data_IF_247417481381
#
_entry.id   IF_247417481381
#
_cell.length_a   1.000
_cell.length_b   1.000
_cell.length_c   1.000
_cell.angle_alpha   90.00
_cell.angle_beta   90.00
_cell.angle_gamma   90.00
#
_symmetry.space_group_name_H-M   'P 1'
#
loop_
_entity.id
_entity.type
_entity.pdbx_description
1 polymer ?
#
# COMPACT_ATOMS: atom_id res chain seq x y z
N UNK A 1 -6.22 4.71 -9.23
CA UNK A 1 -4.86 5.69 -8.69
C UNK A 1 -4.69 5.68 -7.31
N UNK A 2 -3.42 5.22 -6.94
CA UNK A 2 -3.45 5.19 -5.04
C UNK A 2 -3.08 6.75 -4.80
N UNK A 3 -3.70 7.40 -4.21
CA UNK A 3 -3.14 8.76 -3.29
C UNK A 3 -2.08 8.13 -1.94
N UNK A 4 -1.93 7.42 -1.45
CA UNK A 4 -0.52 7.21 -0.95
C UNK A 4 0.62 6.74 -1.21
N UNK A 5 0.73 6.61 -2.78
CA UNK A 5 1.74 7.07 -3.49
C UNK A 5 2.38 7.77 -3.88
N UNK A 6 1.00 8.95 -4.24
CA UNK A 6 1.71 10.27 -4.79
C UNK A 6 2.26 11.31 -3.36
N UNK A 7 3.35 11.61 -3.71
CA UNK A 7 3.46 12.91 -2.98
C UNK A 7 3.35 14.32 -3.33
N UNK A 8 2.68 15.10 -2.88
CA UNK A 8 2.05 16.30 -3.63
C UNK A 8 1.15 16.25 -4.03
N UNK A 9 0.04 15.12 -4.37
CA UNK A 9 -1.11 15.26 -4.83
C UNK A 9 -1.36 15.22 -6.78
N UNK A 10 -2.26 15.16 -6.97
CA UNK A 10 -2.77 14.97 -8.33
C UNK A 10 -3.61 16.05 -9.00
N UNK A 11 -2.24 16.82 -10.25
CA UNK A 11 -3.16 17.81 -10.70
C UNK A 11 -4.17 17.86 -11.36
N UNK A 12 -5.28 18.43 -11.73
CA UNK A 12 -6.44 18.22 -12.61
C UNK A 12 -6.72 19.34 -13.47
N UNK A 13 -6.52 19.18 -14.62
CA UNK A 13 -6.60 20.24 -15.96
C UNK A 13 -7.44 20.04 -16.94
N UNK A 14 -8.49 20.54 -16.74
CA UNK A 14 -9.73 21.25 -17.99
C UNK A 14 -9.47 20.99 -18.87
N UNK A 15 -7.92 21.37 -19.69
CA UNK A 15 -7.67 21.48 -20.95
C UNK A 15 -7.01 23.17 -20.88
N UNK A 16 -6.23 23.38 -22.16
CA UNK A 16 -5.42 24.54 -22.75
C UNK A 16 -7.03 25.58 -23.10
N UNK A 17 -8.18 26.15 -22.14
CA UNK A 17 -8.78 27.22 -22.63
C UNK A 17 -8.47 28.61 -22.04
N UNK A 18 -7.61 29.11 -22.39
CA UNK A 18 -6.74 30.45 -22.33
C UNK A 18 -7.59 31.80 -22.32
N UNK A 19 -9.03 31.86 -22.67
CA UNK A 19 -9.68 32.62 -22.39
C UNK A 19 -11.42 32.66 -21.28
N UNK A 20 -11.02 31.58 -20.27
CA UNK A 20 -11.71 31.07 -19.59
C UNK A 20 -11.65 31.65 -18.22
N UNK A 21 -12.80 31.92 -17.28
CA UNK A 21 -11.55 31.93 -15.63
C UNK A 21 -12.94 30.62 -15.54
N UNK A 22 -11.92 30.09 -14.23
CA UNK A 22 -12.11 28.65 -13.74
C UNK A 22 -13.04 28.79 -12.36
N UNK A 23 -14.00 28.19 -11.58
CA UNK A 23 -14.48 28.12 -10.65
C UNK A 23 -14.68 26.66 -10.43
N UNK A 24 -13.81 26.32 -9.61
CA UNK A 24 -14.00 25.05 -8.66
C UNK A 24 -14.55 24.68 -7.48
N UNK A 25 -15.32 23.00 -7.49
CA UNK A 25 -16.22 23.15 -6.61
C UNK A 25 -15.53 22.93 -5.18
N UNK A 26 -13.77 23.12 -5.30
CA UNK A 26 -12.82 23.26 -4.26
C UNK A 26 -12.77 24.73 -3.95
N UNK A 27 -13.31 25.60 -4.56
CA UNK A 27 -13.33 26.75 -4.39
C UNK A 27 -12.02 27.80 -5.28
N UNK A 28 -11.25 26.99 -5.51
CA UNK A 28 -10.46 27.37 -6.94
C UNK A 28 -10.62 28.08 -8.16
N UNK A 29 -9.68 29.15 -8.37
CA UNK A 29 -10.29 29.77 -9.55
C UNK A 29 -9.09 29.44 -10.82
N UNK A 30 -7.96 28.65 -10.26
CA UNK A 30 -6.92 28.61 -11.07
C UNK A 30 -7.56 27.50 -12.50
N UNK A 31 -6.90 27.48 -13.44
CA UNK A 31 -7.38 26.18 -14.53
C UNK A 31 -6.59 24.77 -13.74
N UNK A 32 -5.42 24.54 -13.28
CA UNK A 32 -5.16 23.46 -12.67
C UNK A 32 -5.38 23.76 -11.37
N UNK A 33 -5.83 22.48 -11.06
CA UNK A 33 -6.15 22.49 -9.67
C UNK A 33 -5.21 20.85 -8.78
N UNK A 34 -4.86 21.17 -7.75
CA UNK A 34 -4.37 19.99 -6.97
C UNK A 34 -4.67 19.17 -6.01
N UNK A 35 -5.13 17.80 -6.24
CA UNK A 35 -6.14 16.98 -5.33
C UNK A 35 -5.25 15.73 -4.42
N UNK A 36 -5.50 15.62 -3.64
CA UNK A 36 -4.99 15.24 -2.57
C UNK A 36 -6.10 14.11 -2.27
N UNK A 37 -7.38 13.25 -2.57
CA UNK A 37 -7.90 13.03 -1.95
C UNK A 37 -9.22 12.40 -3.42
N UNK A 38 -9.90 10.95 -3.36
CA UNK A 38 -11.32 10.89 -4.34
C UNK A 38 -12.14 11.96 -3.88
N UNK A 39 -12.82 11.93 -5.06
CA UNK A 39 -13.87 12.50 -5.03
C UNK A 39 -14.38 13.13 -6.57
N UNK A 40 -15.04 13.58 -6.99
CA UNK A 40 -16.28 14.36 -7.88
C UNK A 40 -15.59 15.76 -7.96
N UNK A 41 -14.94 15.78 -8.92
CA UNK A 41 -14.88 17.62 -8.94
C UNK A 41 -15.66 17.90 -10.21
N UNK A 42 -16.16 19.57 -9.80
CA UNK A 42 -16.65 20.12 -10.81
C UNK A 42 -15.79 21.54 -11.16
N UNK A 43 -15.91 22.09 -12.33
CA UNK A 43 -15.69 23.28 -12.85
C UNK A 43 -16.46 24.08 -13.55
N UNK A 44 -17.15 25.11 -13.48
CA UNK A 44 -17.44 25.91 -14.00
C UNK A 44 -16.56 27.05 -14.77
N UNK A 45 -16.53 27.12 -15.95
CA UNK A 45 -15.71 27.88 -16.86
C UNK A 45 -16.86 28.91 -17.13
N UNK A 46 -16.46 29.96 -17.31
CA UNK A 46 -16.89 31.26 -18.01
C UNK A 46 -15.94 31.78 -18.73
N UNK A 47 -16.57 32.12 -20.05
CA UNK A 47 -16.28 32.81 -21.46
C UNK A 47 -15.95 34.31 -21.40
N UNK A 48 -15.34 35.44 -22.21
CA UNK A 48 -15.15 36.51 -21.92
C UNK A 48 -16.99 36.88 -22.49
N UNK A 49 -17.30 36.49 -23.16
CA UNK A 49 -18.73 36.85 -23.54
C UNK A 49 -19.56 36.44 -21.80
N UNK A 50 -19.47 36.12 -21.14
CA UNK A 50 -19.93 35.78 -19.88
C UNK A 50 -20.83 34.43 -19.88
N UNK A 51 -20.76 33.55 -20.64
CA UNK A 51 -21.66 32.34 -20.69
C UNK A 51 -20.44 31.19 -20.19
N UNK A 52 -21.23 30.66 -19.50
CA UNK A 52 -21.00 29.34 -18.43
C UNK A 52 -21.09 28.14 -19.19
N UNK A 53 -19.68 27.40 -19.02
CA UNK A 53 -20.23 25.43 -19.58
C UNK A 53 -19.56 24.87 -17.80
N UNK A 54 -19.96 24.07 -17.35
CA UNK A 54 -19.90 23.01 -16.74
C UNK A 54 -19.24 21.58 -17.16
N UNK A 55 -18.18 21.10 -16.35
CA UNK A 55 -17.36 20.04 -17.10
C UNK A 55 -17.30 19.05 -14.96
N UNK A 56 -17.54 17.98 -14.99
CA UNK A 56 -16.76 17.51 -14.30
C UNK A 56 -15.98 16.28 -14.05
N UNK A 57 -15.62 15.56 -13.17
CA UNK A 57 -14.46 14.61 -13.26
C UNK A 57 -14.19 13.43 -12.01
N UNK A 58 -14.87 12.29 -12.13
CA UNK A 58 -15.01 11.25 -10.58
C UNK A 58 -13.18 11.05 -10.70
N UNK A 59 -13.04 11.18 -9.57
CA UNK A 59 -11.74 10.73 -9.38
C UNK A 59 -11.50 9.43 -7.87
N UNK A 60 -11.78 8.62 -8.68
CA UNK A 60 -11.67 6.72 -7.93
C UNK A 60 -9.96 6.87 -7.20
N UNK A 61 -10.38 6.51 -6.12
CA UNK A 61 -8.79 5.80 -5.24
C UNK A 61 -8.75 4.14 -5.58
N UNK A 62 -7.97 3.88 -6.19
CA UNK A 62 -7.67 2.48 -6.50
C UNK A 62 -5.73 2.20 -5.94
N UNK A 63 -5.99 1.77 -4.69
CA UNK A 63 -4.98 1.22 -4.32
C UNK A 63 -4.57 -0.17 -4.22
N UNK A 64 -3.58 -0.50 -5.45
CA UNK A 64 -3.63 -2.14 -5.12
C UNK A 64 -3.43 -3.03 -4.03
N UNK A 65 -3.72 -4.15 -3.74
CA UNK A 65 -3.23 -4.86 -2.43
C UNK A 65 -2.07 -5.07 -2.81
N UNK A 66 -1.06 -4.99 -1.73
CA UNK A 66 0.48 -5.48 -1.48
C UNK A 66 0.82 -5.91 -0.21
N UNK A 67 1.82 -6.60 0.15
CA UNK A 67 2.21 -7.17 0.65
C UNK A 67 3.75 -7.14 1.01
N UNK A 68 4.15 -6.41 1.63
CA UNK A 68 5.91 -5.73 1.77
C UNK A 68 6.41 -7.32 2.97
N UNK A 69 7.16 -7.64 2.69
CA UNK A 69 8.50 -8.86 3.73
C UNK A 69 9.47 -8.47 3.52
N UNK A 70 10.37 -7.84 4.38
CA UNK A 70 12.04 -7.95 4.39
C UNK A 70 12.50 -9.19 4.14
N UNK A 71 13.52 -9.25 2.96
CA UNK A 71 14.30 -10.14 2.79
C UNK A 71 15.47 -10.41 4.08
N UNK A 72 16.04 -9.69 4.89
CA UNK A 72 16.53 -9.71 6.18
C UNK A 72 15.96 -9.17 7.51
N UNK A 73 16.72 -9.38 8.84
CA UNK A 73 16.31 -8.90 9.76
C UNK A 73 17.84 -9.34 10.91
N UNK A 74 17.65 -8.06 11.90
CA UNK A 74 19.25 -8.52 12.75
C UNK A 74 18.61 -8.31 14.27
N UNK A 75 18.24 -9.64 14.88
CA UNK A 75 17.90 -9.14 16.35
C UNK A 75 18.75 -9.15 16.90
N UNK A 76 19.49 -7.82 17.31
CA UNK A 76 20.11 -7.52 18.28
C UNK A 76 20.58 -6.85 19.36
N UNK A 77 19.09 -6.46 19.49
CA UNK A 77 18.14 -5.54 20.76
C UNK A 77 18.66 -3.93 20.10
N UNK A 78 18.79 -3.34 19.28
CA UNK A 78 19.77 -2.23 18.87
C UNK A 78 18.55 -1.38 18.38
N UNK A 79 17.26 -1.91 18.39
CA UNK A 79 15.81 -1.31 17.74
C UNK A 79 16.12 -0.94 16.46
N UNK A 80 17.14 -1.12 15.40
CA UNK A 80 17.27 -1.61 14.19
C UNK A 80 16.94 -2.85 13.41
N UNK A 81 15.83 -3.35 13.07
CA UNK A 81 15.40 -4.51 12.22
C UNK A 81 15.75 -5.43 12.65
N UNK A 82 15.65 -5.80 14.57
CA UNK A 82 15.30 -6.16 15.11
C UNK A 82 14.38 -7.62 14.78
N UNK A 83 12.82 -7.22 13.99
CA UNK A 83 12.11 -8.03 13.75
C UNK A 83 11.83 -7.73 12.32
N UNK A 84 11.38 -8.72 12.23
CA UNK A 84 10.95 -9.41 10.52
C UNK A 84 9.38 -9.32 10.76
N UNK A 85 8.63 -8.60 10.07
CA UNK A 85 7.25 -7.84 10.20
C UNK A 85 6.70 -7.72 9.19
N UNK A 86 5.60 -8.52 9.18
CA UNK A 86 4.22 -8.73 7.68
C UNK A 86 3.73 -7.18 7.94
N UNK A 87 4.00 -6.69 6.86
CA UNK A 87 3.43 -4.89 6.05
C UNK A 87 2.45 -5.50 5.15
N UNK A 88 1.65 -4.36 4.59
CA UNK A 88 0.66 -4.29 3.69
C UNK A 88 -0.33 -3.39 3.79
N UNK A 89 -1.30 -3.41 2.71
CA UNK A 89 -2.02 -2.94 2.46
C UNK A 89 -3.50 -3.12 1.32
N UNK A 90 -4.45 -3.02 1.67
CA UNK A 90 -5.58 -3.80 0.95
C UNK A 90 -5.76 -5.27 1.75
N UNK A 91 -5.07 -5.66 2.63
CA UNK A 91 -5.45 -7.16 2.30
C UNK A 91 -6.20 -7.61 3.56
N UNK A 92 -7.55 -8.83 2.71
CA UNK A 92 -8.33 -9.03 3.92
C UNK A 92 -7.88 -10.34 4.66
N UNK A 93 -6.81 -11.37 4.26
CA UNK A 93 -6.62 -12.35 5.38
C UNK A 93 -4.65 -12.27 4.80
N UNK A 94 -4.24 -12.67 5.97
CA UNK A 94 -2.73 -13.01 5.39
C UNK A 94 -2.60 -14.63 6.67
N UNK A 95 -1.69 -14.98 5.86
CA UNK A 95 -1.02 -16.64 6.66
C UNK A 95 0.32 -16.27 5.95
N UNK A 96 1.37 -16.68 7.89
CA UNK A 96 2.78 -17.15 6.93
C UNK A 96 3.68 -17.56 7.75
N UNK A 97 3.96 -18.55 7.08
CA UNK A 97 4.83 -19.41 7.62
C UNK A 97 6.32 -19.90 7.53
N UNK A 98 6.96 -19.54 8.31
CA UNK A 98 8.62 -19.46 8.58
C UNK A 98 9.42 -20.96 8.54
N UNK A 99 9.87 -21.53 7.60
CA UNK A 99 10.52 -22.72 7.74
C UNK A 99 12.37 -22.67 8.27
N UNK A 100 12.98 -23.79 8.41
CA UNK A 100 14.32 -23.78 8.51
C UNK A 100 14.22 -24.57 7.72
N UNK A 101 15.98 -24.93 6.97
CA UNK A 101 16.40 -25.59 6.06
C UNK A 101 16.00 -27.07 5.98
N UNK A 102 15.89 -28.12 6.72
CA UNK A 102 15.27 -29.35 7.34
C UNK A 102 13.82 -28.98 7.38
N UNK A 103 12.75 -28.03 7.04
CA UNK A 103 11.31 -27.89 6.45
C UNK A 103 10.80 -27.83 8.01
N UNK A 104 11.20 -27.55 9.14
CA UNK A 104 10.66 -27.56 10.45
C UNK A 104 9.77 -26.33 10.56
N UNK A 105 8.66 -26.20 10.93
CA UNK A 105 8.04 -24.70 11.08
C UNK A 105 8.73 -23.92 12.41
N UNK A 106 9.38 -22.92 11.97
CA UNK A 106 9.87 -22.01 13.46
C UNK A 106 9.22 -20.88 13.76
N UNK A 107 8.17 -19.81 12.85
CA UNK A 107 7.34 -18.99 13.45
C UNK A 107 6.16 -19.64 12.46
N UNK A 108 4.92 -19.09 12.90
CA UNK A 108 3.41 -18.33 11.99
C UNK A 108 2.97 -17.30 12.11
N UNK A 109 2.11 -16.24 11.75
CA UNK A 109 1.68 -15.49 11.38
C UNK A 109 0.68 -15.13 10.38
N UNK A 110 -0.62 -14.88 11.58
CA UNK A 110 -1.70 -14.95 10.51
C UNK A 110 -2.73 -13.52 10.84
N UNK A 111 -1.84 -12.44 10.99
CA UNK A 111 -2.32 -10.85 10.91
C UNK A 111 -1.27 -10.21 10.42
N UNK A 112 -1.90 -8.50 9.82
CA UNK A 112 -1.17 -7.70 9.83
C UNK A 112 -0.10 -7.17 10.68
N UNK A 113 1.26 -6.86 10.87
CA UNK A 113 1.74 -6.41 11.75
C UNK A 113 2.09 -7.20 12.59
N UNK A 114 1.89 -8.02 12.68
CA UNK A 114 2.66 -9.62 13.45
C UNK A 114 3.93 -9.76 12.93
N UNK A 115 5.16 -9.69 13.64
CA UNK A 115 6.52 -9.88 13.44
C UNK A 115 7.11 -11.16 14.41
N UNK A 116 8.15 -11.37 13.70
CA UNK A 116 9.14 -12.67 14.11
C UNK A 116 10.17 -12.16 14.95
N UNK A 117 10.71 -12.38 15.97
CA UNK A 117 11.95 -12.26 16.59
C UNK A 117 13.34 -12.94 16.53
N UNK A 118 13.26 -13.89 16.17
CA UNK A 118 14.19 -14.83 15.62
C UNK A 118 14.32 -15.85 16.66
N UNK A 119 12.96 -15.74 17.45
CA UNK A 119 12.73 -17.07 18.58
C UNK A 119 11.70 -18.14 18.16
N UNK A 120 11.87 -19.58 18.13
CA UNK A 120 11.14 -20.67 17.75
C UNK A 120 10.07 -20.74 18.42
N UNK A 121 8.74 -20.90 17.76
CA UNK A 121 7.07 -20.08 18.27
C UNK A 121 6.79 -21.58 20.11
N UNK A 122 7.22 -22.41 19.37
CA UNK A 122 7.26 -23.71 20.39
C UNK A 122 8.27 -23.59 21.71
N UNK A 123 9.19 -23.79 21.26
CA UNK A 123 10.19 -23.41 22.57
C UNK A 123 10.96 -22.35 23.06
N UNK A 124 10.43 -21.06 22.52
CA UNK A 124 10.88 -19.76 22.85
C UNK A 124 12.20 -19.57 22.88
N UNK A 125 13.18 -20.53 22.19
CA UNK A 125 14.53 -20.43 22.20
C UNK A 125 14.69 -19.50 20.94
N UNK A 126 16.16 -18.58 21.45
CA UNK A 126 16.94 -17.73 19.83
C UNK A 126 16.98 -19.11 18.84
N UNK A 127 16.78 -18.78 17.65
CA UNK A 127 16.96 -20.01 16.31
C UNK A 127 18.06 -19.39 15.93
N UNK A 128 19.24 -20.09 14.78
CA UNK A 128 20.35 -19.88 14.49
C UNK A 128 20.44 -18.85 13.83
N UNK A 129 21.50 -18.26 13.89
CA UNK A 129 21.76 -17.41 11.98
C UNK A 129 22.36 -18.27 11.15
N UNK A 130 20.79 -17.89 10.25
CA UNK A 130 20.42 -18.90 8.66
C UNK A 130 19.64 -18.00 7.84
N UNK A 131 19.50 -18.80 6.84
CA UNK A 131 18.73 -18.29 5.83
C UNK A 131 17.57 -19.07 6.10
N UNK A 132 16.19 -18.54 6.27
CA UNK A 132 15.00 -19.29 6.66
C UNK A 132 14.00 -19.13 5.14
N UNK A 133 12.70 -19.71 4.84
CA UNK A 133 12.45 -20.11 3.99
C UNK A 133 10.90 -19.44 4.78
N UNK A 134 9.89 -18.50 3.65
CA UNK A 134 8.47 -18.39 4.05
C UNK A 134 8.07 -18.52 2.91
N UNK A 135 6.58 -19.19 3.58
CA UNK A 135 5.34 -19.35 2.95
C UNK A 135 4.00 -18.59 3.42
N UNK A 136 3.96 -17.59 2.47
CA UNK A 136 3.21 -16.53 2.48
C UNK A 136 1.51 -16.91 1.61
N UNK A 137 0.00 -16.63 2.36
CA UNK A 137 -0.85 -16.65 1.58
C UNK A 137 -1.74 -15.45 2.51
N UNK A 138 -2.18 -14.99 1.46
CA UNK A 138 -2.93 -13.61 1.49
C UNK A 138 -4.18 -13.53 0.54
N UNK A 139 -5.33 -12.87 0.86
CA UNK A 139 -6.59 -12.44 -0.24
C UNK A 139 -6.69 -10.85 0.13
N UNK A 140 -7.27 -10.65 -0.59
CA UNK A 140 -7.36 -9.02 -0.83
C UNK A 140 -9.42 -8.69 -1.94
N UNK A 141 -9.44 -7.77 -1.78
CA UNK A 141 -10.83 -7.66 -2.90
C UNK A 141 -10.42 -6.96 -4.11
N UNK A 142 -10.51 -7.13 -5.07
CA UNK A 142 -10.32 -6.74 -6.31
C UNK A 142 -11.27 -5.32 -6.67
N UNK A 143 -10.64 -4.20 -7.85
CA UNK A 143 -11.43 -3.80 -8.00
C UNK A 143 -13.01 -3.79 -8.48
N UNK A 144 -13.42 -4.62 -8.71
CA UNK A 144 -14.71 -5.46 -8.93
C UNK A 144 -14.98 -5.58 -7.99
N UNK A 145 -14.72 -5.99 -6.91
CA UNK A 145 -14.91 -6.40 -5.40
C UNK A 145 -15.39 -8.08 -5.29
N UNK A 146 -14.61 -8.64 -6.01
CA UNK A 146 -14.23 -10.19 -5.93
C UNK A 146 -12.86 -10.49 -5.16
N UNK A 147 -12.81 -11.41 -4.48
CA UNK A 147 -11.97 -11.77 -3.72
C UNK A 147 -11.04 -13.05 -4.25
N UNK A 148 -9.56 -12.28 -4.28
CA UNK A 148 -8.50 -12.92 -5.00
C UNK A 148 -7.85 -13.74 -3.67
N UNK A 149 -7.06 -14.74 -3.73
CA UNK A 149 -6.11 -15.31 -3.38
C UNK A 149 -4.79 -15.50 -4.06
N UNK A 150 -3.70 -15.49 -2.99
CA UNK A 150 -2.19 -14.96 -3.52
C UNK A 150 -1.93 -16.28 -2.53
N UNK A 151 -0.24 -16.53 -2.86
CA UNK A 151 1.17 -17.38 -2.79
C UNK A 151 2.26 -16.56 -3.14
N UNK A 152 2.76 -17.10 -2.26
CA UNK A 152 4.59 -15.98 -2.15
C UNK A 152 5.50 -17.06 -1.41
N UNK A 153 6.56 -17.94 -1.66
CA UNK A 153 7.53 -18.28 -1.30
C UNK A 153 8.54 -17.54 -1.48
N UNK A 154 9.50 -17.18 -0.45
CA UNK A 154 10.65 -16.22 -0.44
C UNK A 154 11.74 -17.14 0.85
N UNK A 155 12.20 -16.20 0.70
CA UNK A 155 13.64 -16.14 1.61
C UNK A 155 13.95 -15.02 2.62
N UNK A 156 14.01 -15.57 4.41
CA UNK A 156 14.29 -14.35 4.92
C UNK A 156 16.52 -14.53 5.27
N UNK A 157 16.83 -13.74 5.81
CA UNK A 157 18.07 -14.15 6.29
C UNK A 157 18.64 -13.43 7.71
N UNK A 158 18.57 -14.14 8.75
CA UNK A 158 18.41 -13.88 10.07
C UNK A 158 20.27 -13.76 9.96
N UNK A 159 20.59 -12.42 10.42
CA UNK A 159 21.91 -12.56 10.51
C UNK A 159 22.19 -11.57 12.29
N UNK A 160 23.18 -11.91 13.05
CA UNK A 160 23.52 -11.67 14.13
C UNK A 160 24.67 -11.32 14.05
#
# INVERSE_FOLDING_TARGET
MCFDDIIGGYNLDPGRLSLYNYKWSTGDTTQVINITSKGTYLVQLENVAGCFTDDYIEVKEDCPAHVWLPNSFTPDDNMVNDVWMIQGRGIESVEVFVFNRWGELIWEGNAMGQFWDGMHYQTNQRVQQDVYVYHLKYSYLNLEGGMEYKQRVGRIALIR
#
